data_IF_594948653097
#
_entry.id   IF_594948653097
#
_cell.length_a   1.000
_cell.length_b   1.000
_cell.length_c   1.000
_cell.angle_alpha   90.00
_cell.angle_beta   90.00
_cell.angle_gamma   90.00
#
_symmetry.space_group_name_H-M   'P 1'
#
loop_
_entity.id
_entity.type
_entity.pdbx_description
1 polymer ?
#
# COMPACT_ATOMS: atom_id res chain seq x y z
N UNK A 1 2.05 21.40 13.78
CA UNK A 1 2.52 21.40 12.02
C UNK A 1 2.69 20.12 12.04
N UNK A 2 2.61 18.74 12.29
CA UNK A 2 2.67 17.42 11.55
C UNK A 2 3.91 17.24 11.01
N UNK A 3 4.90 16.90 11.65
CA UNK A 3 6.53 16.36 11.20
C UNK A 3 6.63 15.98 10.38
N UNK A 4 7.25 16.41 8.82
CA UNK A 4 7.18 15.46 7.99
C UNK A 4 7.95 14.34 8.51
N UNK A 5 7.45 12.96 9.02
CA UNK A 5 8.56 12.15 9.25
C UNK A 5 9.39 11.70 8.32
N UNK A 6 10.80 11.39 7.84
CA UNK A 6 11.04 10.97 7.07
C UNK A 6 11.31 9.57 6.76
N UNK A 7 10.75 8.82 7.70
CA UNK A 7 9.99 7.33 7.67
C UNK A 7 8.44 7.24 6.60
N UNK A 8 7.90 8.12 6.85
CA UNK A 8 6.85 8.03 6.23
C UNK A 8 6.69 8.45 4.31
N UNK A 9 7.84 9.32 4.72
CA UNK A 9 7.74 10.26 3.20
C UNK A 9 8.97 8.66 2.44
N UNK A 10 9.77 8.14 3.11
CA UNK A 10 10.42 7.04 2.48
C UNK A 10 9.43 5.79 2.29
N UNK A 11 8.46 5.46 3.10
CA UNK A 11 7.26 4.41 3.22
C UNK A 11 6.55 4.92 1.60
N UNK A 12 5.94 6.02 1.81
CA UNK A 12 5.17 6.40 0.31
C UNK A 12 6.47 5.98 -0.80
N UNK A 13 7.30 6.72 -0.86
CA UNK A 13 8.17 6.33 -2.35
C UNK A 13 8.40 4.98 -2.44
N UNK A 14 8.24 4.23 -1.59
CA UNK A 14 8.63 2.79 -1.86
C UNK A 14 7.23 2.11 -2.60
N UNK A 15 6.17 2.53 -1.85
CA UNK A 15 4.87 2.50 -2.38
C UNK A 15 4.55 2.56 -3.52
N UNK A 16 4.66 3.77 -3.89
CA UNK A 16 4.62 4.02 -5.40
C UNK A 16 5.85 4.15 -6.23
N UNK A 17 6.87 3.32 -6.06
CA UNK A 17 7.77 2.43 -7.09
C UNK A 17 6.99 1.17 -6.38
N UNK A 18 6.89 0.66 -5.80
CA UNK A 18 6.22 -1.12 -6.00
C UNK A 18 4.93 -0.72 -6.91
N UNK A 19 3.66 0.36 -7.02
CA UNK A 19 2.48 -0.32 -7.25
C UNK A 19 2.82 0.14 -8.76
N UNK A 20 3.61 0.95 -9.13
CA UNK A 20 3.04 1.75 -10.27
C UNK A 20 4.84 2.10 -11.36
N UNK A 21 6.12 1.86 -10.83
CA UNK A 21 7.27 1.60 -11.20
C UNK A 21 7.54 3.22 -11.77
N UNK A 22 7.20 4.01 -10.98
CA UNK A 22 7.40 5.43 -11.38
C UNK A 22 8.88 5.77 -9.91
N UNK A 23 9.96 6.41 -10.52
CA UNK A 23 10.65 7.32 -9.41
C UNK A 23 10.21 8.86 -8.75
N UNK A 24 9.52 8.54 -7.31
CA UNK A 24 9.12 9.67 -6.60
C UNK A 24 9.60 10.89 -6.47
N UNK A 25 10.53 10.97 -6.79
CA UNK A 25 11.68 11.86 -6.91
C UNK A 25 11.29 13.10 -7.92
N UNK A 26 11.21 12.64 -9.06
CA UNK A 26 10.71 13.59 -10.29
C UNK A 26 8.74 13.87 -10.61
N UNK A 27 8.40 13.77 -9.11
CA UNK A 27 6.95 14.25 -9.23
C UNK A 27 6.85 15.37 -8.22
N UNK A 28 5.91 16.14 -8.69
CA UNK A 28 5.25 17.35 -7.74
C UNK A 28 4.56 16.81 -6.81
N UNK A 29 4.62 17.64 -5.76
CA UNK A 29 4.02 17.13 -4.31
C UNK A 29 2.88 16.53 -4.46
N UNK A 30 2.18 17.61 -5.26
CA UNK A 30 0.75 16.78 -5.76
C UNK A 30 0.54 15.70 -5.93
N UNK A 31 1.23 15.44 -7.15
CA UNK A 31 1.47 13.94 -7.74
C UNK A 31 1.85 13.02 -7.11
N UNK A 32 2.84 13.19 -6.27
CA UNK A 32 3.36 12.57 -5.17
C UNK A 32 2.26 12.06 -4.39
N UNK A 33 1.19 12.88 -3.88
CA UNK A 33 0.59 12.67 -2.63
C UNK A 33 -0.92 12.01 -3.48
N UNK A 34 -1.33 12.07 -4.38
CA UNK A 34 -1.98 11.48 -5.17
C UNK A 34 -1.78 10.01 -5.86
N UNK A 35 -0.17 9.71 -6.20
CA UNK A 35 0.01 8.44 -5.99
C UNK A 35 0.40 7.81 -5.01
N UNK A 36 0.55 8.42 -4.24
CA UNK A 36 0.88 7.89 -2.72
C UNK A 36 -0.49 7.27 -2.10
N UNK A 37 -1.48 7.91 -2.22
CA UNK A 37 -2.83 7.50 -1.91
C UNK A 37 -3.37 6.66 -2.81
N UNK A 38 -3.23 6.25 -3.93
CA UNK A 38 -3.21 5.31 -4.89
C UNK A 38 -3.20 4.17 -4.19
N UNK A 39 -1.49 4.30 -4.39
CA UNK A 39 -0.46 3.07 -3.85
C UNK A 39 -1.44 2.31 -2.33
N UNK A 40 -1.61 3.62 -1.61
CA UNK A 40 -1.85 3.23 0.00
C UNK A 40 -3.04 2.21 -0.59
N UNK A 41 -4.19 2.41 -1.13
CA UNK A 41 -5.90 1.53 -1.60
C UNK A 41 -5.22 0.43 -1.99
N UNK A 42 -4.68 0.62 -3.12
CA UNK A 42 -3.78 -0.78 -3.95
C UNK A 42 -3.40 -1.84 -2.74
N UNK A 43 -2.49 -1.35 -1.85
CA UNK A 43 -1.95 -2.16 -1.26
C UNK A 43 -2.99 -3.03 0.16
N UNK A 44 -3.59 -2.02 0.43
CA UNK A 44 -4.61 -2.51 1.40
C UNK A 44 -5.84 -3.37 0.85
N UNK A 45 -6.10 -3.33 -0.05
CA UNK A 45 -6.52 -4.13 -1.27
C UNK A 45 -6.12 -5.40 -1.62
N UNK A 46 -4.90 -5.24 -1.66
CA UNK A 46 -4.22 -6.89 -1.96
C UNK A 46 -4.32 -7.21 -0.56
N UNK A 47 -3.85 -6.65 0.47
CA UNK A 47 -3.73 -7.78 1.95
C UNK A 47 -4.98 -7.88 2.22
N UNK A 48 -6.00 -7.08 1.77
CA UNK A 48 -7.60 -7.74 2.33
C UNK A 48 -7.52 -8.77 1.80
N UNK A 49 -7.74 -8.99 0.29
CA UNK A 49 -7.97 -9.96 -0.49
C UNK A 49 -6.74 -11.48 0.12
N UNK A 50 -5.46 -11.28 0.29
CA UNK A 50 -4.46 -12.18 0.47
C UNK A 50 -5.05 -12.54 1.58
N UNK A 51 -5.68 -12.12 2.50
CA UNK A 51 -6.08 -12.30 4.15
C UNK A 51 -7.18 -13.38 4.05
N UNK A 52 -7.78 -12.63 3.52
CA UNK A 52 -9.51 -13.46 3.11
C UNK A 52 -9.09 -14.88 2.35
N UNK A 53 -8.44 -14.84 1.27
CA UNK A 53 -8.33 -16.17 1.09
C UNK A 53 -7.38 -16.86 1.50
N UNK A 54 -6.09 -16.69 2.27
CA UNK A 54 -5.61 -17.19 3.34
C UNK A 54 -6.71 -17.67 4.52
N UNK A 55 -7.70 -16.98 4.98
CA UNK A 55 -8.46 -17.11 5.56
C UNK A 55 -9.29 -18.74 5.39
N UNK A 56 -9.55 -18.55 3.83
CA UNK A 56 -10.44 -19.62 3.32
C UNK A 56 -9.96 -20.83 3.35
N UNK A 57 -8.25 -20.89 2.80
CA UNK A 57 -7.54 -22.09 2.37
C UNK A 57 -7.12 -22.87 3.87
N UNK A 58 -7.35 -21.51 4.97
CA UNK A 58 -6.59 -22.70 6.25
C UNK A 58 -7.64 -22.60 7.36
N UNK A 59 -9.01 -22.24 7.31
CA UNK A 59 -9.88 -22.24 8.04
C UNK A 59 -10.24 -23.96 8.22
N UNK A 60 -10.29 -24.36 9.47
CA UNK A 60 -10.86 -25.76 9.95
C UNK A 60 -11.94 -26.05 9.14
N UNK A 61 -12.32 -27.18 8.83
CA UNK A 61 -13.39 -27.81 8.28
C UNK A 61 -14.48 -27.76 8.87
N UNK A 62 -15.96 -27.29 9.04
CA UNK A 62 -17.03 -27.55 10.14
C UNK A 62 -17.10 -28.57 10.38
N UNK A 63 -16.81 -28.90 11.35
CA UNK A 63 -17.37 -30.60 12.14
C UNK A 63 -19.28 -30.17 12.35
N UNK A 64 -19.45 -31.18 11.46
CA UNK A 64 -20.59 -31.55 10.97
C UNK A 64 -21.09 -32.10 12.45
#
# INVERSE_FOLDING_TARGET
MEDNDPGEIAKGCALIRANFGTDPTTLSNEEWAMLFQQAVWLENFRLENTARILAKLFSPAKEE
#
